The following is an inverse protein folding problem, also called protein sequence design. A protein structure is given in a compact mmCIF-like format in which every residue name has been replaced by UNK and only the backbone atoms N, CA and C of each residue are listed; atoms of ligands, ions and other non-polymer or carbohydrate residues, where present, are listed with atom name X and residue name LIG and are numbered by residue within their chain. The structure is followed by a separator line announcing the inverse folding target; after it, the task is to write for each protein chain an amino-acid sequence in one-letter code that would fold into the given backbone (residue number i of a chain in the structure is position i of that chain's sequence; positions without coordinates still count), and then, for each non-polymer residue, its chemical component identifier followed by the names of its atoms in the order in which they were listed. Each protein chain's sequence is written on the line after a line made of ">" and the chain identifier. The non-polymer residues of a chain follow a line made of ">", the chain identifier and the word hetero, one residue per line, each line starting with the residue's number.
data_IF_359535897100
#
_entry.id   IF_359535897100
#
_cell.length_a   1.000
_cell.length_b   1.000
_cell.length_c   1.000
_cell.angle_alpha   90.00
_cell.angle_beta   90.00
_cell.angle_gamma   90.00
#
_symmetry.space_group_name_H-M   'P 1'
#
loop_
_entity.id
_entity.type
_entity.pdbx_description
1 polymer ?
#
# COMPACT_ATOMS: atom_id res chain seq x y z
N UNK A 1 6.35 3.93 13.99
CA UNK A 1 5.61 2.81 13.03
C UNK A 1 6.29 2.46 11.64
N UNK A 2 6.13 0.90 11.34
CA UNK A 2 6.77 0.03 10.04
C UNK A 2 5.93 0.91 8.93
N UNK A 3 6.84 1.05 7.86
CA UNK A 3 6.25 1.20 6.65
C UNK A 3 4.64 0.54 6.44
N UNK A 4 4.64 -0.72 6.88
CA UNK A 4 3.60 -1.70 6.73
C UNK A 4 2.68 -0.65 7.58
N UNK A 5 3.16 -0.58 8.93
CA UNK A 5 1.89 0.28 9.82
C UNK A 5 1.44 1.65 9.24
N UNK A 6 2.08 2.19 8.72
CA UNK A 6 1.74 3.66 8.25
C UNK A 6 0.82 3.66 6.85
N UNK A 7 1.08 2.61 6.13
CA UNK A 7 -0.26 1.94 4.86
C UNK A 7 -1.10 1.79 5.40
N UNK A 8 -1.20 1.23 6.53
CA UNK A 8 -2.29 0.35 6.99
C UNK A 8 -3.45 1.97 7.69
N UNK A 9 -2.74 3.08 8.46
CA UNK A 9 -3.50 3.81 8.84
C UNK A 9 -4.41 5.01 7.56
N UNK A 10 -4.19 4.37 5.91
CA UNK A 10 -4.43 5.17 4.67
C UNK A 10 -5.38 3.90 3.81
N UNK A 11 -5.81 2.46 4.50
CA UNK A 11 -6.42 1.33 4.54
C UNK A 11 -6.11 0.54 3.39
N UNK A 12 -4.34 0.93 3.49
CA UNK A 12 -3.51 0.35 2.37
C UNK A 12 -2.69 -1.18 3.05
N UNK A 13 -3.26 -2.32 2.66
CA UNK A 13 -2.47 -3.75 3.33
C UNK A 13 -1.65 -3.91 2.45
N UNK A 14 -0.24 -3.73 2.55
CA UNK A 14 1.24 -4.55 2.01
C UNK A 14 1.70 -5.15 2.62
N UNK A 15 1.99 -6.48 2.21
CA UNK A 15 2.83 -7.44 3.41
C UNK A 15 4.33 -7.55 3.04
N UNK A 16 5.30 -7.69 4.17
CA UNK A 16 6.75 -7.51 3.51
C UNK A 16 7.21 -9.11 2.91
N UNK A 17 8.11 -9.41 1.95
CA UNK A 17 8.44 -10.32 1.21
C UNK A 17 9.77 -10.65 1.67
N UNK A 18 10.24 -9.90 3.11
CA UNK A 18 12.00 -10.13 3.61
C UNK A 18 12.34 -8.42 3.80
N UNK A 19 13.70 -8.33 4.32
CA UNK A 19 13.93 -6.98 4.66
C UNK A 19 14.26 -5.73 3.36
N UNK A 20 14.15 -5.90 2.69
CA UNK A 20 13.80 -5.19 1.20
C UNK A 20 12.71 -5.25 0.62
N UNK A 21 11.91 -6.27 0.98
CA UNK A 21 10.92 -6.45 -0.88
C UNK A 21 9.39 -6.43 0.14
N UNK A 22 8.26 -5.83 -0.63
CA UNK A 22 6.97 -5.60 -0.09
C UNK A 22 5.99 -6.14 -1.42
N UNK A 23 5.00 -6.66 -0.68
CA UNK A 23 4.43 -6.73 -2.33
C UNK A 23 2.55 -6.32 -1.61
N UNK A 24 2.50 -5.49 -2.74
CA UNK A 24 1.35 -5.05 -2.42
C UNK A 24 0.50 -6.03 -3.72
N UNK A 25 -0.64 -6.56 -3.43
CA UNK A 25 -1.82 -7.47 -4.04
C UNK A 25 -3.06 -6.72 -3.44
N UNK A 26 -3.65 -6.60 -4.65
CA UNK A 26 -5.49 -5.69 -4.76
C UNK A 26 -6.25 -6.91 -5.01
N UNK A 27 -7.46 -6.67 -4.81
CA UNK A 27 -8.64 -7.61 -5.12
C UNK A 27 -8.46 -7.33 -7.07
N UNK A 28 -9.44 -8.33 -7.82
CA UNK A 28 -9.66 -7.70 -9.43
C UNK A 28 -10.90 -6.89 -9.34
N UNK A 29 -11.53 -7.04 -8.44
CA UNK A 29 -12.73 -6.41 -8.67
C UNK A 29 -12.50 -4.51 -8.16
N UNK A 30 -11.12 -4.46 -8.29
CA UNK A 30 -11.24 -2.80 -7.93
C UNK A 30 -11.25 -1.85 -8.91
N UNK A 31 -11.22 -0.48 -9.64
CA UNK A 31 -11.40 0.22 -10.20
C UNK A 31 -10.07 1.50 -10.33
N UNK A 32 -10.17 2.22 -11.25
CA UNK A 32 -9.27 3.16 -11.40
C UNK A 32 -8.95 3.63 -10.40
N UNK A 33 -9.84 4.45 -10.01
CA UNK A 33 -9.98 5.63 -8.91
C UNK A 33 -9.59 4.99 -7.37
N UNK A 34 -9.77 4.00 -6.72
CA UNK A 34 -9.28 2.84 -5.71
C UNK A 34 -8.11 2.62 -5.72
N UNK A 35 -7.29 2.05 -6.92
CA UNK A 35 -6.20 1.92 -7.19
C UNK A 35 -5.22 3.31 -7.23
N UNK A 36 -5.57 4.33 -7.95
CA UNK A 36 -5.17 5.90 -7.81
C UNK A 36 -5.13 6.46 -6.03
N UNK A 37 -6.05 6.23 -5.27
CA UNK A 37 -5.85 6.56 -4.24
C UNK A 37 -4.80 5.64 -2.93
N UNK A 38 -4.70 4.48 -3.55
CA UNK A 38 -3.88 3.52 -2.87
C UNK A 38 -2.22 3.99 -3.24
N UNK A 39 -2.25 3.98 -4.68
CA UNK A 39 -0.86 4.78 -4.79
C UNK A 39 -0.69 6.17 -4.57
N UNK A 40 -1.27 6.66 -3.86
CA UNK A 40 -1.11 8.05 -4.03
C UNK A 40 -0.88 8.20 -2.17
N UNK A 41 -1.59 7.04 -1.42
CA UNK A 41 -0.90 6.82 0.01
C UNK A 41 0.25 6.09 0.20
N UNK A 42 0.72 5.15 -1.01
CA UNK A 42 1.82 4.89 -0.95
C UNK A 42 3.08 5.95 -0.84
N UNK A 43 3.07 6.86 -1.77
CA UNK A 43 3.94 7.92 -1.98
C UNK A 43 4.10 9.29 -0.73
N UNK A 44 2.63 9.37 -0.14
CA UNK A 44 3.12 9.77 0.79
C UNK A 44 3.87 9.45 1.92
N UNK A 45 3.35 8.35 1.95
CA UNK A 45 4.45 6.98 3.00
C UNK A 45 5.62 7.07 3.14
N UNK A 46 6.03 6.62 1.64
CA UNK A 46 7.47 6.54 1.25
C UNK A 46 8.85 8.05 0.73
N UNK A 47 8.06 8.56 0.30
CA UNK A 47 8.04 10.17 0.18
C UNK A 47 8.81 10.89 1.25
#
# INVERSE_FOLDING_TARGET
>A
ATVAGKLLAHDVRIGAMGPYRMRAVTHLDINWEQLSEAAEALRKVVA
#
